data_IF_724272465605
#
_entry.id   IF_724272465605
#
_cell.length_a   1.000
_cell.length_b   1.000
_cell.length_c   1.000
_cell.angle_alpha   90.00
_cell.angle_beta   90.00
_cell.angle_gamma   90.00
#
_symmetry.space_group_name_H-M   'P 1'
#
loop_
_entity.id
_entity.type
_entity.pdbx_description
1 polymer ?
#
# COMPACT_ATOMS: atom_id res chain seq x y z
N UNK A 1 12.41 -19.33 -12.67
CA UNK A 1 11.92 -19.73 -14.07
C UNK A 1 11.39 -18.68 -14.41
N UNK A 2 11.35 -18.10 -15.72
CA UNK A 2 10.34 -17.61 -16.04
C UNK A 2 8.65 -18.11 -16.32
N UNK A 3 7.82 -17.40 -16.09
CA UNK A 3 6.63 -18.13 -15.84
C UNK A 3 5.97 -18.54 -18.07
N UNK A 4 6.41 -19.83 -17.86
CA UNK A 4 6.33 -20.48 -19.49
C UNK A 4 5.12 -21.17 -19.13
N UNK A 5 4.51 -21.91 -20.34
CA UNK A 5 3.40 -22.31 -20.69
C UNK A 5 3.35 -24.25 -20.31
N UNK A 6 4.77 -23.97 -19.57
CA UNK A 6 4.70 -25.13 -18.08
C UNK A 6 4.56 -25.07 -17.28
N UNK A 7 4.27 -24.13 -16.56
CA UNK A 7 3.54 -24.32 -14.96
C UNK A 7 2.95 -25.34 -14.39
N UNK A 8 1.87 -25.38 -15.21
CA UNK A 8 1.13 -26.65 -14.58
C UNK A 8 2.13 -28.01 -14.87
N UNK A 9 2.89 -28.41 -15.84
CA UNK A 9 3.73 -29.58 -15.72
C UNK A 9 4.56 -29.34 -14.61
N UNK A 10 5.45 -28.22 -14.62
CA UNK A 10 6.31 -27.88 -13.08
C UNK A 10 6.15 -28.04 -12.18
N UNK A 11 4.50 -27.91 -11.87
CA UNK A 11 3.60 -27.94 -11.02
C UNK A 11 3.51 -29.46 -10.74
N UNK A 12 3.10 -29.60 -11.59
CA UNK A 12 2.77 -31.56 -11.47
C UNK A 12 3.99 -32.02 -11.07
N UNK A 13 5.25 -32.19 -11.78
CA UNK A 13 6.56 -32.99 -11.34
C UNK A 13 6.95 -31.97 -10.11
N UNK A 14 7.32 -31.53 -10.16
CA UNK A 14 7.82 -30.37 -8.93
C UNK A 14 7.06 -30.78 -7.55
N UNK A 15 5.87 -30.34 -7.23
CA UNK A 15 5.19 -30.20 -6.28
C UNK A 15 3.88 -30.89 -5.98
N UNK A 16 3.31 -31.89 -7.07
CA UNK A 16 2.31 -32.78 -6.71
C UNK A 16 3.01 -34.25 -6.44
N UNK A 17 3.49 -34.18 -7.89
CA UNK A 17 4.20 -35.96 -7.71
C UNK A 17 4.82 -36.48 -7.16
N UNK A 18 5.79 -35.75 -5.48
CA UNK A 18 5.82 -36.62 -4.91
C UNK A 18 5.14 -36.77 -3.84
N UNK A 19 3.37 -36.59 -3.58
CA UNK A 19 2.71 -37.05 -2.92
C UNK A 19 1.60 -37.96 -3.63
N UNK A 20 1.44 -38.08 -4.88
CA UNK A 20 1.45 -38.84 -5.36
C UNK A 20 2.11 -40.20 -5.50
N UNK A 21 3.22 -40.25 -5.58
CA UNK A 21 4.49 -41.03 -5.41
C UNK A 21 3.96 -41.97 -3.92
N UNK A 22 4.16 -41.02 -2.87
CA UNK A 22 3.93 -41.60 -1.67
C UNK A 22 2.26 -42.06 -1.37
N UNK A 23 1.61 -42.06 -1.92
CA UNK A 23 -0.07 -41.87 -1.93
C UNK A 23 -0.86 -41.12 -0.69
N UNK A 24 -0.39 -39.60 -0.79
CA UNK A 24 0.08 -38.66 0.23
C UNK A 24 -0.92 -37.55 -0.64
N UNK A 25 -1.70 -37.63 -1.60
CA UNK A 25 -2.55 -36.53 -1.99
C UNK A 25 -3.30 -35.55 -1.29
N UNK A 26 -4.27 -36.34 -0.29
CA UNK A 26 -5.14 -35.59 0.56
C UNK A 26 -4.27 -34.77 1.78
N UNK A 27 -3.18 -35.68 2.11
CA UNK A 27 -2.67 -34.32 2.44
C UNK A 27 -2.07 -32.85 2.35
N UNK A 28 -1.33 -33.21 1.17
CA UNK A 28 -1.67 -32.39 -0.02
C UNK A 28 -2.74 -31.13 0.15
N UNK A 29 -3.65 -32.13 -0.40
CA UNK A 29 -5.19 -30.80 -0.43
C UNK A 29 -5.12 -30.41 0.61
N UNK A 30 -5.52 -30.98 2.09
CA UNK A 30 -5.35 -30.34 3.33
C UNK A 30 -4.70 -29.65 3.85
N UNK A 31 -3.46 -29.93 3.87
CA UNK A 31 -2.35 -29.36 4.75
C UNK A 31 -1.95 -28.67 4.03
N UNK A 32 -1.52 -27.93 2.45
CA UNK A 32 -1.37 -27.10 2.02
C UNK A 32 -1.82 -26.61 0.97
N UNK A 33 -2.45 -27.53 -0.31
CA UNK A 33 -3.72 -26.29 -0.98
C UNK A 33 -4.95 -25.53 -0.22
N UNK A 34 -5.64 -26.46 0.72
CA UNK A 34 -6.88 -25.41 1.16
C UNK A 34 -6.24 -24.42 1.82
N UNK A 35 -5.33 -24.21 3.20
CA UNK A 35 -5.03 -23.22 3.60
C UNK A 35 -4.44 -21.98 2.61
N UNK A 36 -4.02 -22.74 1.55
CA UNK A 36 -3.16 -20.87 0.94
C UNK A 36 -4.20 -20.78 -0.14
N UNK A 37 -5.01 -21.78 -0.55
CA UNK A 37 -6.16 -21.32 -1.07
C UNK A 37 -7.48 -20.26 -0.17
N UNK A 38 -7.62 -20.42 1.17
CA UNK A 38 -8.29 -19.39 2.14
C UNK A 38 -7.53 -18.45 2.41
N UNK A 39 -5.67 -18.37 2.37
CA UNK A 39 -5.20 -17.53 2.18
C UNK A 39 -5.06 -16.50 1.19
N UNK A 40 -5.63 -16.79 0.05
CA UNK A 40 -5.68 -16.58 -0.38
C UNK A 40 -6.98 -15.45 -1.41
N UNK A 41 -7.99 -16.35 -0.57
CA UNK A 41 -9.40 -15.50 -0.74
C UNK A 41 -9.55 -14.42 0.68
N UNK A 42 -9.06 -14.63 1.69
CA UNK A 42 -8.48 -13.31 2.74
C UNK A 42 -8.08 -11.77 2.00
N UNK A 43 -7.06 -12.13 1.74
CA UNK A 43 -6.14 -11.59 0.87
C UNK A 43 -6.92 -10.63 -0.29
N UNK A 44 -7.64 -11.24 -1.25
CA UNK A 44 -8.29 -10.92 -1.98
C UNK A 44 -9.78 -9.77 -1.57
N UNK A 45 -10.15 -9.84 -0.84
CA UNK A 45 -11.29 -9.24 0.30
C UNK A 45 -10.63 -9.78 1.69
N UNK A 46 -10.23 -8.48 2.09
CA UNK A 46 -9.94 -8.61 3.57
C UNK A 46 -10.92 -7.57 4.49
N UNK A 47 -11.87 -6.92 3.96
CA UNK A 47 -13.09 -6.38 4.34
C UNK A 47 -14.05 -7.14 4.61
N UNK A 48 -14.01 -8.55 3.73
CA UNK A 48 -15.28 -9.35 4.32
C UNK A 48 -14.60 -10.78 5.24
N UNK A 49 -13.31 -10.29 6.00
CA UNK A 49 -12.89 -11.36 6.73
C UNK A 49 -13.05 -10.67 8.58
N UNK A 50 -13.20 -11.64 9.27
CA UNK A 50 -13.04 -11.07 10.79
C UNK A 50 -11.48 -11.10 11.38
N UNK A 51 -10.35 -10.56 10.59
CA UNK A 51 -9.35 -10.52 11.58
C UNK A 51 -9.52 -9.27 12.05
N UNK A 52 -8.45 -9.05 12.52
CA UNK A 52 -8.12 -7.91 13.49
C UNK A 52 -7.81 -6.28 12.43
N UNK A 53 -8.98 -5.74 12.88
CA UNK A 53 -8.71 -4.48 12.12
C UNK A 53 -7.23 -3.97 11.54
N UNK A 54 -6.66 -4.56 12.68
CA UNK A 54 -5.15 -3.89 11.90
C UNK A 54 -4.44 -4.80 10.67
N UNK A 55 -4.84 -6.30 10.71
CA UNK A 55 -4.46 -6.88 9.41
C UNK A 55 -5.54 -6.66 8.69
N UNK A 56 -6.50 -6.58 8.22
CA UNK A 56 -7.28 -6.00 7.48
C UNK A 56 -6.84 -4.91 6.70
N UNK A 57 -6.57 -3.91 7.70
CA UNK A 57 -6.00 -2.97 7.42
C UNK A 57 -4.40 -2.90 6.26
N UNK A 58 -3.74 -3.33 7.27
CA UNK A 58 -2.08 -3.63 6.08
C UNK A 58 -2.67 -4.45 4.87
N UNK A 59 -3.72 -5.75 4.75
CA UNK A 59 -3.69 -6.38 3.43
C UNK A 59 -4.26 -5.60 2.62
N UNK A 60 -5.29 -4.67 3.11
CA UNK A 60 -5.81 -3.43 1.92
C UNK A 60 -4.75 -2.67 1.79
N UNK A 61 -3.95 -2.34 2.82
CA UNK A 61 -2.79 -1.22 2.17
C UNK A 61 -1.90 -1.97 1.32
N UNK A 62 -1.61 -2.75 1.56
CA UNK A 62 -0.44 -3.58 0.80
C UNK A 62 -1.01 -3.46 -1.20
N UNK A 63 -2.71 -3.72 -1.09
CA UNK A 63 -3.14 -3.85 -2.50
C UNK A 63 -3.34 -2.64 -3.16
N UNK A 64 -3.07 -1.55 -2.47
CA UNK A 64 -3.16 -0.29 -3.77
C UNK A 64 -1.79 -0.11 -4.09
N UNK A 65 -1.05 -1.16 -4.18
CA UNK A 65 0.63 -0.83 -4.25
C UNK A 65 0.21 -1.39 -6.57
N UNK A 66 -0.59 -2.22 -6.92
CA UNK A 66 -1.01 -2.50 -7.64
C UNK A 66 0.01 -3.61 -8.30
N UNK A 67 0.70 -4.12 -7.54
CA UNK A 67 1.64 -4.93 -7.31
C UNK A 67 1.50 -6.20 -6.92
N UNK A 68 1.87 -7.53 -7.13
CA UNK A 68 1.23 -8.95 -6.76
C UNK A 68 2.17 -9.86 -6.22
N UNK A 69 3.73 -9.06 -6.05
CA UNK A 69 4.84 -9.89 -5.44
C UNK A 69 4.75 -10.35 -4.47
N UNK A 70 4.14 -9.46 -3.67
CA UNK A 70 3.74 -9.60 -2.10
C UNK A 70 2.88 -10.52 -1.55
N UNK A 71 2.17 -11.54 -2.50
CA UNK A 71 0.74 -11.43 -2.13
C UNK A 71 1.63 -13.45 -1.64
N UNK A 72 2.26 -13.64 -2.12
CA UNK A 72 2.78 -15.44 -1.98
C UNK A 72 3.45 -14.80 -0.16
N UNK A 73 4.37 -14.17 -0.10
CA UNK A 73 4.38 -13.90 1.41
C UNK A 73 3.56 -13.74 2.43
N UNK A 74 2.44 -12.50 1.64
CA UNK A 74 1.46 -12.43 2.75
C UNK A 74 0.49 -13.59 2.99
N UNK A 75 0.62 -14.33 1.94
CA UNK A 75 0.17 -16.29 2.28
C UNK A 75 0.32 -16.44 2.85
N UNK A 76 2.11 -16.78 2.84
CA UNK A 76 2.66 -17.96 4.18
C UNK A 76 2.76 -16.97 5.18
N UNK A 77 2.54 -15.83 5.86
CA UNK A 77 2.61 -15.13 6.64
C UNK A 77 1.11 -15.41 7.11
N UNK A 78 -0.13 -15.55 6.82
CA UNK A 78 -1.19 -15.63 7.27
C UNK A 78 -1.57 -17.45 7.53
N UNK A 79 -0.77 -18.38 6.02
CA UNK A 79 -1.09 -19.88 6.50
C UNK A 79 -0.31 -20.38 7.91
N UNK A 80 0.97 -19.81 8.73
CA UNK A 80 1.74 -19.55 9.41
C UNK A 80 1.36 -19.20 10.89
N UNK A 81 0.87 -18.29 10.44
CA UNK A 81 -0.01 -17.34 11.88
C UNK A 81 -1.35 -17.85 12.86
N UNK A 82 -2.24 -18.75 11.42
CA UNK A 82 -3.36 -19.20 11.62
C UNK A 82 -3.42 -20.64 11.61
N UNK A 83 -3.13 -21.64 12.86
CA UNK A 83 -4.00 -22.74 12.74
C UNK A 83 -5.17 -23.00 12.18
N UNK A 84 -5.35 -24.12 12.05
CA UNK A 84 -6.17 -24.85 11.08
C UNK A 84 -7.20 -23.41 9.95
N UNK A 85 -6.44 -22.81 9.09
CA UNK A 85 -6.71 -21.72 8.20
C UNK A 85 -7.49 -22.90 6.65
N UNK A 86 -6.72 -24.26 6.75
CA UNK A 86 -7.18 -25.12 5.80
C UNK A 86 -8.60 -26.00 6.06
N UNK A 87 -8.82 -26.37 7.52
CA UNK A 87 -9.83 -26.74 8.03
C UNK A 87 -11.29 -26.55 6.63
N UNK A 88 -11.86 -28.11 6.34
CA UNK A 88 -13.07 -27.62 5.15
C UNK A 88 -14.25 -26.83 5.54
N UNK A 89 -14.70 -26.32 6.41
CA UNK A 89 -15.19 -25.37 7.47
C UNK A 89 -14.49 -23.62 7.47
N UNK A 90 -14.23 -23.50 6.38
CA UNK A 90 -13.91 -22.21 5.45
C UNK A 90 -15.13 -20.97 6.11
N UNK A 91 -15.60 -21.03 6.66
CA UNK A 91 -17.26 -19.63 7.20
C UNK A 91 -16.61 -19.02 8.23
N UNK A 92 -15.35 -19.36 8.77
CA UNK A 92 -15.08 -18.58 10.04
C UNK A 92 -14.62 -17.17 9.53
N UNK A 93 -13.57 -17.61 8.26
CA UNK A 93 -12.99 -16.67 8.03
C UNK A 93 -13.73 -15.59 7.21
N UNK A 94 -14.48 -16.02 6.27
CA UNK A 94 -15.48 -15.37 5.44
C UNK A 94 -16.84 -15.07 5.85
N UNK A 95 -16.88 -13.45 6.50
CA UNK A 95 -18.66 -13.42 6.93
C UNK A 95 -18.97 -12.33 6.06
N UNK A 96 -20.34 -12.83 5.60
CA UNK A 96 -20.92 -11.46 4.87
C UNK A 96 -21.72 -10.79 6.02
N UNK A 97 -21.58 -9.61 5.83
CA UNK A 97 -21.64 -8.54 6.90
C UNK A 97 -22.95 -8.80 7.83
N UNK A 98 -23.77 -9.83 7.75
CA UNK A 98 -24.92 -9.66 8.59
C UNK A 98 -24.64 -10.76 9.61
N UNK A 99 -23.85 -11.46 10.42
CA UNK A 99 -23.40 -12.81 10.76
C UNK A 99 -22.42 -12.40 11.85
N UNK A 100 -22.35 -11.25 12.71
CA UNK A 100 -21.53 -10.89 13.87
C UNK A 100 -21.53 -11.21 14.80
N UNK A 101 -22.66 -12.67 15.46
CA UNK A 101 -22.65 -12.98 16.67
C UNK A 101 -21.96 -13.86 17.19
N UNK A 102 -21.74 -15.03 15.80
CA UNK A 102 -20.95 -16.79 15.84
C UNK A 102 -19.69 -16.65 15.56
N UNK A 103 -18.76 -15.35 14.63
CA UNK A 103 -17.61 -15.58 14.28
C UNK A 103 -16.33 -14.94 15.62
N UNK A 104 -16.98 -14.49 16.91
CA UNK A 104 -15.88 -13.82 17.46
C UNK A 104 -15.35 -14.94 18.46
N UNK A 105 -16.56 -16.20 18.63
CA UNK A 105 -16.33 -16.64 18.94
C UNK A 105 -15.32 -18.43 18.52
N UNK A 106 -15.11 -18.25 17.34
CA UNK A 106 -14.59 -18.80 15.93
C UNK A 106 -13.09 -18.47 16.04
N UNK A 107 -12.78 -17.02 15.82
CA UNK A 107 -11.59 -16.77 15.77
C UNK A 107 -10.66 -17.07 17.48
N UNK A 108 -11.15 -16.41 18.52
CA UNK A 108 -10.81 -17.30 19.69
C UNK A 108 -10.63 -18.91 19.97
N UNK A 109 -11.12 -19.53 19.41
CA UNK A 109 -10.81 -21.08 19.04
C UNK A 109 -10.13 -21.41 17.91
N UNK A 110 -9.49 -20.03 17.25
CA UNK A 110 -8.65 -21.08 16.13
C UNK A 110 -7.11 -20.64 16.58
N UNK A 111 -7.10 -19.83 17.45
CA UNK A 111 -5.96 -19.72 18.14
C UNK A 111 -4.96 -18.88 17.38
N UNK A 112 -5.34 -17.35 17.34
CA UNK A 112 -4.19 -16.63 16.45
C UNK A 112 -2.31 -16.98 17.68
N UNK A 113 -1.56 -18.02 16.64
CA UNK A 113 -0.57 -17.92 16.90
C UNK A 113 0.67 -17.33 17.67
N UNK A 114 0.41 -16.19 16.62
CA UNK A 114 1.28 -14.81 16.26
C UNK A 114 0.90 -13.93 15.59
N UNK A 115 -0.22 -13.29 16.47
CA UNK A 115 -0.84 -12.14 15.21
C UNK A 115 0.17 -11.06 15.38
N UNK A 116 0.97 -10.79 16.80
CA UNK A 116 2.22 -9.95 16.30
C UNK A 116 3.21 -10.27 15.31
N UNK A 117 3.27 -11.28 15.57
CA UNK A 117 4.62 -11.93 14.06
C UNK A 117 3.98 -11.38 12.92
N UNK A 118 2.36 -11.73 12.80
CA UNK A 118 2.48 -11.60 11.11
C UNK A 118 1.58 -9.94 11.42
N UNK A 119 1.94 -9.49 11.82
CA UNK A 119 1.62 -7.43 11.75
C UNK A 119 3.06 -7.54 11.27
N UNK A 120 4.43 -7.97 12.14
CA UNK A 120 5.49 -7.49 12.33
C UNK A 120 5.60 -7.92 10.48
N UNK A 121 5.37 -8.82 9.94
CA UNK A 121 6.19 -9.48 8.57
C UNK A 121 5.05 -8.49 7.66
N UNK A 122 3.76 -8.19 7.53
CA UNK A 122 2.81 -7.44 7.13
C UNK A 122 3.23 -5.77 6.64
N UNK A 123 3.60 -5.46 8.38
CA UNK A 123 3.84 -3.83 7.77
C UNK A 123 5.86 -3.90 7.11
N UNK A 124 6.42 -5.04 7.57
CA UNK A 124 7.98 -4.79 6.70
C UNK A 124 7.63 -4.94 5.61
N UNK A 125 6.56 -6.14 5.07
CA UNK A 125 6.01 -6.24 3.27
C UNK A 125 5.46 -4.96 3.09
N UNK A 126 4.81 -4.16 3.61
CA UNK A 126 3.95 -2.94 2.62
C UNK A 126 5.47 -2.11 2.87
N UNK A 127 6.78 -2.05 3.76
CA UNK A 127 7.34 -0.89 3.67
C UNK A 127 8.31 -0.97 2.75
N UNK A 128 8.58 -2.50 2.22
CA UNK A 128 9.64 -2.91 1.62
C UNK A 128 8.93 -2.52 0.05
N UNK A 129 7.18 -2.97 -0.49
CA UNK A 129 6.77 -2.71 -1.46
C UNK A 129 6.99 -1.68 -1.92
N UNK A 130 6.63 -0.52 -0.80
CA UNK A 130 6.15 1.27 -1.03
C UNK A 130 7.65 1.57 -1.42
N UNK A 131 8.74 0.86 -1.07
CA UNK A 131 9.96 1.79 -1.68
C UNK A 131 10.46 1.18 -2.59
N UNK A 132 10.24 -0.17 -2.92
CA UNK A 132 10.75 -0.98 -4.25
C UNK A 132 9.42 -0.28 -5.42
N UNK A 133 8.01 0.14 -5.19
CA UNK A 133 7.37 0.51 -6.11
C UNK A 133 7.96 2.09 -6.48
N UNK A 134 8.06 3.16 -5.43
CA UNK A 134 8.81 4.41 -5.78
C UNK A 134 9.60 4.58 -6.54
N UNK A 135 10.97 3.60 -6.14
CA UNK A 135 12.36 3.41 -7.22
C UNK A 135 12.08 2.39 -8.31
N UNK A 136 10.88 2.00 -8.79
CA UNK A 136 10.44 1.82 -10.17
C UNK A 136 10.97 -0.45 -9.82
N UNK A 137 11.65 -0.56 -8.92
CA UNK A 137 12.17 -2.11 -9.19
C UNK A 137 11.37 -2.54 -9.60
N UNK A 138 12.22 -3.97 -10.63
CA UNK A 138 11.19 -4.36 -11.45
C UNK A 138 10.63 -5.66 -11.41
N UNK A 139 9.86 -5.97 -11.56
CA UNK A 139 9.02 -7.11 -11.42
C UNK A 139 9.41 -8.69 -11.20
N UNK A 140 10.72 -8.77 -12.40
CA UNK A 140 11.41 -9.96 -11.96
C UNK A 140 12.25 -9.71 -10.76
N UNK A 141 12.89 -8.99 -9.98
CA UNK A 141 13.59 -8.36 -8.50
C UNK A 141 12.88 -8.26 -7.77
N UNK A 142 11.36 -7.61 -7.48
CA UNK A 142 10.53 -8.14 -6.79
C UNK A 142 10.14 -9.52 -6.19
N UNK A 143 10.00 -10.68 -7.45
CA UNK A 143 9.90 -11.66 -7.42
C UNK A 143 11.31 -12.56 -5.98
N UNK A 144 12.22 -12.55 -7.06
CA UNK A 144 13.37 -12.72 -6.03
C UNK A 144 13.32 -12.49 -4.47
N UNK A 145 13.36 -10.71 -4.52
CA UNK A 145 12.86 -10.56 -3.20
C UNK A 145 11.83 -11.43 -2.08
N UNK A 146 10.37 -11.68 -2.91
CA UNK A 146 9.67 -12.34 -2.23
C UNK A 146 9.85 -13.92 -1.99
N UNK A 147 10.82 -14.64 -3.15
CA UNK A 147 11.22 -16.02 -2.78
C UNK A 147 12.20 -15.81 -1.36
N UNK A 148 13.12 -14.97 -1.46
CA UNK A 148 14.17 -14.81 -0.50
C UNK A 148 13.58 -15.01 1.12
N UNK A 149 12.21 -13.98 1.29
CA UNK A 149 11.77 -13.57 2.29
C UNK A 149 10.92 -14.97 2.70
N UNK A 150 10.56 -15.91 1.99
CA UNK A 150 9.79 -17.35 1.88
C UNK A 150 10.65 -18.01 2.83
N UNK A 151 11.67 -17.77 2.05
CA UNK A 151 12.77 -18.94 2.30
C UNK A 151 13.07 -18.65 3.90
N UNK A 152 14.01 -17.50 4.14
CA UNK A 152 13.83 -16.99 5.36
C UNK A 152 13.06 -17.13 6.19
N UNK A 153 12.10 -16.98 6.18
CA UNK A 153 10.60 -17.07 7.17
C UNK A 153 10.36 -18.50 7.60
N UNK A 154 10.82 -19.42 6.33
CA UNK A 154 10.80 -20.76 6.74
C UNK A 154 11.71 -21.13 7.90
N UNK A 155 12.59 -20.91 7.58
CA UNK A 155 14.21 -20.70 8.53
C UNK A 155 13.43 -20.53 10.08
N UNK A 156 12.77 -19.81 10.45
CA UNK A 156 12.10 -19.53 11.54
C UNK A 156 13.05 -18.08 11.67
N UNK A 157 13.35 -17.76 10.61
CA UNK A 157 14.33 -15.98 10.49
C UNK A 157 13.51 -14.91 11.79
N UNK A 158 13.77 -14.12 12.15
CA UNK A 158 13.33 -13.12 13.11
C UNK A 158 13.14 -12.06 11.61
N UNK A 159 11.61 -11.24 11.53
CA UNK A 159 11.40 -10.02 10.55
C UNK A 159 13.02 -8.97 10.28
N UNK A 160 13.17 -9.17 10.98
CA UNK A 160 14.47 -7.62 11.06
C UNK A 160 15.61 -8.74 10.18
N UNK A 161 15.80 -9.55 9.87
CA UNK A 161 17.30 -10.74 9.34
C UNK A 161 16.68 -11.21 8.16
N UNK A 162 15.26 -11.00 7.92
CA UNK A 162 14.51 -12.03 6.39
C UNK A 162 15.30 -10.36 5.33
N UNK A 163 16.31 -11.42 4.38
CA UNK A 163 16.55 -9.74 3.43
C UNK A 163 15.76 -9.91 2.36
N UNK A 164 14.64 -10.55 2.17
CA UNK A 164 13.34 -9.83 0.90
C UNK A 164 12.62 -8.89 1.57
N UNK A 165 12.78 -9.01 3.35
CA UNK A 165 11.87 -7.44 4.19
C UNK A 165 12.82 -6.53 3.97
N UNK A 166 13.77 -6.68 3.75
CA UNK A 166 14.91 -5.79 4.18
C UNK A 166 15.20 -4.86 2.90
N UNK A 167 15.16 -3.02 3.35
CA UNK A 167 15.45 -2.07 2.67
C UNK A 167 16.64 -1.57 3.02
N UNK A 168 17.48 -1.50 1.56
CA UNK A 168 19.15 -1.14 2.00
C UNK A 168 19.53 0.47 1.82
N UNK A 169 20.16 0.87 2.28
CA UNK A 169 20.60 2.32 2.12
C UNK A 169 20.51 2.99 0.81
N UNK A 170 20.77 2.47 0.00
CA UNK A 170 20.58 3.00 -1.72
C UNK A 170 19.31 2.75 -2.24
N UNK A 171 18.54 1.82 -1.80
CA UNK A 171 16.97 1.55 -1.92
C UNK A 171 16.25 3.12 -1.02
N UNK A 172 16.55 3.63 -0.04
CA UNK A 172 16.10 4.43 0.91
C UNK A 172 16.43 5.75 0.04
N UNK A 173 17.84 5.71 0.19
CA UNK A 173 18.17 7.07 -0.64
C UNK A 173 17.53 7.02 -2.22
N UNK A 174 17.49 6.26 -2.89
CA UNK A 174 16.51 6.26 -3.92
C UNK A 174 15.24 6.45 -3.69
N UNK A 175 14.45 6.43 -2.75
CA UNK A 175 13.04 6.71 -2.65
C UNK A 175 13.09 8.17 -2.06
N UNK A 176 14.20 8.51 -1.44
CA UNK A 176 13.48 9.69 -1.19
C UNK A 176 14.41 10.92 -1.66
N UNK A 177 15.29 10.28 -3.05
CA UNK A 177 15.41 11.71 -4.26
C UNK A 177 13.99 11.28 -4.94
N UNK A 178 13.41 10.28 -5.23
CA UNK A 178 11.90 10.43 -6.15
C UNK A 178 11.12 11.06 -5.21
N UNK A 179 11.35 11.17 -3.90
CA UNK A 179 9.87 11.61 -2.89
C UNK A 179 9.62 13.14 -3.38
N UNK A 180 11.28 13.92 -3.66
CA UNK A 180 11.45 15.42 -3.61
C UNK A 180 11.58 15.62 -5.19
N UNK A 181 11.37 14.68 -6.23
CA UNK A 181 11.63 14.54 -7.40
C UNK A 181 10.32 14.81 -8.19
N UNK A 182 10.18 14.94 -9.62
CA UNK A 182 8.99 15.05 -10.60
C UNK A 182 8.37 13.89 -10.62
N UNK A 183 7.04 13.42 -10.88
CA UNK A 183 6.16 12.37 -10.59
C UNK A 183 5.26 12.40 -11.71
N UNK A 184 5.80 12.78 -12.90
CA UNK A 184 4.65 13.33 -14.01
C UNK A 184 4.64 11.82 -14.71
N UNK A 185 3.49 11.96 -15.20
CA UNK A 185 2.98 10.37 -15.69
C UNK A 185 2.52 8.84 -14.47
N UNK A 186 2.61 9.06 -12.93
CA UNK A 186 2.81 8.33 -11.94
C UNK A 186 1.60 8.57 -11.59
N UNK A 187 0.42 9.09 -12.20
CA UNK A 187 -1.00 10.17 -10.89
C UNK A 187 -1.57 8.80 -9.94
N UNK A 188 -1.07 7.45 -10.45
CA UNK A 188 -1.15 5.69 -9.48
C UNK A 188 -0.54 6.24 -8.01
N UNK A 189 0.77 6.60 -8.55
CA UNK A 189 1.80 6.72 -7.32
C UNK A 189 1.46 7.66 -6.66
N UNK A 190 1.62 8.93 -7.05
CA UNK A 190 0.93 10.28 -6.57
C UNK A 190 -0.27 9.75 -5.52
N UNK A 191 -1.25 9.83 -6.41
CA UNK A 191 -2.46 9.18 -5.04
C UNK A 191 -1.91 8.51 -4.08
N UNK A 192 -1.15 6.85 -4.20
CA UNK A 192 -0.84 6.63 -3.27
C UNK A 192 -0.14 6.54 -2.25
N UNK A 193 0.88 7.80 -2.53
CA UNK A 193 1.71 8.71 -1.46
C UNK A 193 1.49 9.41 -0.95
N UNK A 194 0.09 10.28 -1.31
CA UNK A 194 -1.25 10.95 -0.66
C UNK A 194 -1.88 10.24 0.53
N UNK A 195 -2.36 9.15 0.24
CA UNK A 195 -3.12 8.35 0.63
C UNK A 195 -2.42 8.13 2.54
N UNK A 196 -1.28 7.66 1.66
CA UNK A 196 -0.16 7.71 3.35
C UNK A 196 0.07 8.61 4.10
N UNK A 197 0.50 9.40 3.20
CA UNK A 197 0.71 11.32 3.80
C UNK A 197 -0.33 11.70 4.61
N UNK A 198 -1.58 11.23 4.29
CA UNK A 198 -3.16 11.44 5.01
C UNK A 198 -2.98 10.66 6.15
N UNK A 199 -2.99 9.30 5.96
CA UNK A 199 -3.33 8.16 6.70
C UNK A 199 -2.50 8.45 7.99
N UNK A 200 -1.19 8.42 7.98
CA UNK A 200 0.09 9.46 8.79
C UNK A 200 -0.20 9.96 9.62
N UNK A 201 -0.90 11.69 9.17
CA UNK A 201 -1.47 12.48 9.72
C UNK A 201 -2.54 12.40 10.36
N UNK A 202 -3.68 11.42 9.75
CA UNK A 202 -4.94 11.87 10.38
C UNK A 202 -4.51 10.58 12.00
N UNK A 203 -3.34 9.80 12.26
CA UNK A 203 -3.36 8.56 12.41
C UNK A 203 -4.73 7.58 12.65
N UNK A 204 -4.98 7.69 11.30
CA UNK A 204 -6.24 6.55 11.06
C UNK A 204 -6.06 6.16 9.62
N UNK A 205 -6.60 4.71 9.22
CA UNK A 205 -7.04 4.43 8.03
C UNK A 205 -7.61 5.31 7.28
N UNK A 206 -7.69 5.71 5.52
CA UNK A 206 -8.42 5.94 5.02
C UNK A 206 -9.79 4.55 4.51
N UNK A 207 -10.95 4.76 4.44
CA UNK A 207 -11.68 3.91 3.75
C UNK A 207 -11.73 3.36 2.54
N UNK A 208 -11.52 1.96 2.16
CA UNK A 208 -11.09 1.33 1.09
C UNK A 208 -11.74 1.51 -0.12
N UNK A 209 -13.08 1.08 0.05
CA UNK A 209 -13.95 1.48 -1.25
C UNK A 209 -14.46 2.78 -0.97
N UNK A 210 -14.22 3.85 -1.25
CA UNK A 210 -13.82 5.44 -1.40
C UNK A 210 -13.18 5.28 -2.73
N UNK A 211 -13.22 5.93 -3.99
CA UNK A 211 -12.64 6.85 -4.65
C UNK A 211 -11.94 7.92 -4.40
N UNK A 212 -10.59 7.59 -4.36
CA UNK A 212 -9.67 9.03 -4.21
C UNK A 212 -9.01 9.75 -5.44
N UNK A 213 -8.46 10.76 -5.56
CA UNK A 213 -8.09 11.44 -6.52
C UNK A 213 -7.31 12.67 -6.22
N UNK A 214 -5.64 12.68 -6.71
CA UNK A 214 -4.70 13.42 -6.18
C UNK A 214 -4.91 14.70 -7.57
N UNK A 215 -4.87 15.94 -7.20
CA UNK A 215 -5.83 16.55 -8.10
C UNK A 215 -4.76 17.46 -7.73
N UNK A 216 -4.44 18.56 -8.76
CA UNK A 216 -2.83 19.53 -8.46
C UNK A 216 -3.95 20.90 -7.95
N UNK A 217 -3.42 21.35 -7.09
CA UNK A 217 -3.43 22.67 -6.72
C UNK A 217 -3.55 23.96 -7.53
N UNK A 218 -2.64 24.15 -8.04
CA UNK A 218 -1.90 24.72 -9.38
C UNK A 218 -2.32 24.43 -10.50
N UNK A 219 -3.36 24.86 -11.78
CA UNK A 219 -3.55 24.36 -12.79
C UNK A 219 -2.65 23.84 -13.46
N UNK A 220 -2.55 23.07 -14.36
CA UNK A 220 -1.44 22.27 -15.60
C UNK A 220 -1.58 24.05 -16.51
N UNK A 221 -2.29 24.95 -16.35
CA UNK A 221 -2.41 25.99 -17.37
C UNK A 221 -2.66 27.18 -16.53
N UNK A 222 -1.36 27.85 -16.36
CA UNK A 222 -1.50 29.51 -15.50
C UNK A 222 -2.04 30.92 -16.46
N UNK A 223 -1.43 30.26 -17.94
CA UNK A 223 -1.59 31.82 -18.48
C UNK A 223 -3.13 32.08 -18.79
N UNK A 224 -4.28 31.96 -18.45
CA UNK A 224 -5.44 32.49 -17.99
C UNK A 224 -6.01 33.09 -16.72
N UNK A 225 -4.84 32.63 -15.79
CA UNK A 225 -5.25 32.34 -14.56
C UNK A 225 -4.78 34.17 -13.60
N UNK A 226 -5.62 34.73 -13.40
CA UNK A 226 -5.17 36.25 -12.10
C UNK A 226 -4.25 35.82 -11.37
N UNK A 227 -4.79 34.65 -10.40
CA UNK A 227 -4.00 33.81 -9.37
C UNK A 227 -2.83 33.52 -9.13
N UNK A 228 -2.43 33.27 -10.48
CA UNK A 228 -0.41 33.21 -11.01
C UNK A 228 -0.53 33.69 -11.91
N UNK A 229 -0.85 35.24 -12.23
CA UNK A 229 0.23 36.17 -13.23
C UNK A 229 1.25 36.47 -12.79
N UNK A 230 1.69 36.70 -11.98
CA UNK A 230 2.95 36.62 -11.19
C UNK A 230 3.94 35.95 -11.12
N UNK A 231 3.48 34.66 -11.58
CA UNK A 231 4.11 33.43 -11.22
C UNK A 231 5.24 33.48 -12.59
N UNK A 232 6.78 32.85 -12.32
CA UNK A 232 7.78 32.44 -13.34
C UNK A 232 7.17 31.63 -13.84
N UNK A 233 7.74 31.30 -15.10
CA UNK A 233 7.57 30.22 -15.70
C UNK A 233 8.33 29.14 -15.51
N UNK A 234 9.53 29.20 -15.16
CA UNK A 234 10.27 28.13 -14.36
C UNK A 234 9.41 27.62 -12.96
N UNK A 235 9.01 28.51 -12.05
CA UNK A 235 8.61 28.28 -10.97
C UNK A 235 7.24 27.30 -11.10
N UNK A 236 6.77 27.80 -12.35
CA UNK A 236 5.11 27.01 -12.43
C UNK A 236 5.79 25.65 -12.83
N UNK A 237 6.29 25.23 -13.74
CA UNK A 237 7.42 24.18 -14.16
C UNK A 237 7.94 23.44 -13.36
N UNK A 238 8.70 23.62 -12.68
CA UNK A 238 8.91 23.18 -11.21
C UNK A 238 8.49 22.50 -10.63
N UNK A 239 7.08 23.50 -9.84
CA UNK A 239 6.24 22.66 -8.93
C UNK A 239 4.70 21.61 -9.88
N UNK A 240 4.68 21.70 -11.27
CA UNK A 240 4.05 21.17 -11.79
C UNK A 240 3.54 20.13 -11.73
N UNK A 241 4.33 18.80 -11.23
CA UNK A 241 4.04 17.35 -11.22
C UNK A 241 4.96 17.29 -9.67
N UNK A 242 4.93 17.76 -8.90
CA UNK A 242 5.77 18.00 -7.67
C UNK A 242 4.58 17.05 -6.47
N UNK A 243 4.81 16.48 -5.35
CA UNK A 243 3.90 16.41 -4.31
C UNK A 243 3.16 17.56 -3.39
N UNK A 244 3.86 18.56 -3.21
CA UNK A 244 3.58 20.08 -2.55
C UNK A 244 2.48 20.21 -3.40
N UNK A 245 2.26 20.03 -4.86
CA UNK A 245 0.91 21.25 -5.72
C UNK A 245 -0.10 20.00 -5.94
N UNK A 246 0.23 18.54 -4.85
CA UNK A 246 -1.24 17.77 -5.22
C UNK A 246 -1.91 18.17 -3.92
N UNK A 247 -3.16 17.38 -4.12
CA UNK A 247 -3.96 17.30 -2.98
C UNK A 247 -4.63 15.94 -3.15
N UNK A 248 -5.11 15.66 -1.85
CA UNK A 248 -6.03 14.04 -1.71
C UNK A 248 -7.51 14.47 -1.91
N UNK A 249 -8.58 14.12 -2.79
CA UNK A 249 -9.90 14.38 -2.62
C UNK A 249 -10.70 13.18 -3.07
N UNK A 250 -11.60 13.21 -1.87
CA UNK A 250 -12.84 11.90 -2.26
C UNK A 250 -13.52 12.29 -3.78
N UNK A 251 -13.62 11.52 -4.67
CA UNK A 251 -14.29 11.36 -5.89
C UNK A 251 -13.61 11.19 -7.54
N UNK A 252 -13.95 11.36 -8.11
CA UNK A 252 -13.75 11.13 -9.93
C UNK A 252 -12.53 12.73 -10.19
N UNK A 253 -11.69 12.90 -11.03
CA UNK A 253 -10.84 13.63 -11.09
C UNK A 253 -11.53 14.93 -12.05
N UNK A 254 -13.16 14.29 -12.42
CA UNK A 254 -13.25 15.80 -13.24
C UNK A 254 -14.08 17.18 -12.52
N UNK A 255 -13.95 18.30 -13.11
CA UNK A 255 -14.06 19.81 -13.28
C UNK A 255 -13.25 20.46 -12.81
N UNK A 256 -12.47 20.01 -11.88
CA UNK A 256 -10.86 20.72 -11.50
C UNK A 256 -10.61 21.54 -12.52
N UNK A 257 -10.06 20.89 -13.85
CA UNK A 257 -9.48 21.53 -15.03
C UNK A 257 -9.55 22.60 -15.49
N UNK A 258 -11.69 23.17 -15.33
CA UNK A 258 -11.68 24.64 -15.69
C UNK A 258 -11.90 25.49 -15.03
N UNK A 259 -11.49 25.22 -13.67
CA UNK A 259 -11.17 26.28 -12.43
C UNK A 259 -9.58 26.62 -12.46
N UNK A 260 -9.06 27.75 -13.70
CA UNK A 260 -7.92 28.38 -13.65
C UNK A 260 -7.39 29.56 -11.58
N UNK A 261 -8.63 30.02 -11.20
CA UNK A 261 -8.21 30.53 -10.38
C UNK A 261 -7.73 29.63 -8.86
N UNK A 262 -6.91 29.74 -8.41
CA UNK A 262 -6.51 29.31 -6.71
C UNK A 262 -8.42 29.37 -6.02
N UNK A 263 -8.17 30.20 -5.68
CA UNK A 263 -9.48 30.37 -4.53
C UNK A 263 -10.76 29.45 -4.92
N UNK A 264 -10.85 29.47 -6.41
CA UNK A 264 -12.01 28.56 -6.46
C UNK A 264 -11.88 27.10 -6.84
N UNK A 265 -10.50 26.93 -7.34
CA UNK A 265 -9.97 25.19 -6.67
C UNK A 265 -9.72 24.89 -5.47
N UNK A 266 -9.37 25.40 -4.62
CA UNK A 266 -8.93 25.34 -3.22
C UNK A 266 -10.70 25.27 -2.23
N UNK A 267 -11.46 26.25 -2.89
CA UNK A 267 -12.92 25.73 -2.15
C UNK A 267 -13.27 24.88 -3.15
N UNK A 268 -13.26 24.34 -3.86
CA UNK A 268 -13.84 23.06 -4.23
C UNK A 268 -12.91 21.77 -3.92
N UNK A 269 -11.44 21.81 -3.76
CA UNK A 269 -11.33 20.94 -3.24
C UNK A 269 -11.32 20.75 -1.78
N UNK A 270 -11.68 21.52 -0.82
CA UNK A 270 -12.25 21.68 0.63
C UNK A 270 -13.62 20.89 0.82
N UNK A 271 -14.54 21.52 -0.51
CA UNK A 271 -16.01 20.67 -0.52
C UNK A 271 -15.65 19.66 -0.89
N UNK A 272 -14.42 18.43 -1.11
CA UNK A 272 -14.17 17.34 -1.27
C UNK A 272 -13.40 16.68 -0.40
N UNK A 273 -13.05 16.82 0.83
CA UNK A 273 -11.85 16.69 1.79
C UNK A 273 -12.61 16.79 2.42
N UNK A 274 -12.80 15.41 3.55
CA UNK A 274 -13.19 15.76 5.01
C UNK A 274 -12.13 16.25 6.04
N UNK A 275 -12.34 17.01 6.60
CA UNK A 275 -11.41 17.68 7.31
C UNK A 275 -10.48 16.44 8.62
N UNK A 276 -11.23 15.55 8.80
CA UNK A 276 -10.47 14.05 9.54
C UNK A 276 -9.76 13.33 8.70
N UNK A 277 -9.88 13.07 7.40
CA UNK A 277 -9.36 11.95 7.05
C UNK A 277 -8.49 12.94 5.88
N UNK A 278 -8.49 13.61 4.92
CA UNK A 278 -7.75 14.24 4.70
C UNK A 278 -7.29 15.39 5.05
N UNK A 279 -6.25 15.53 6.15
CA UNK A 279 -5.56 16.32 7.04
C UNK A 279 -4.88 17.54 5.95
N UNK A 280 -4.19 16.64 4.71
CA UNK A 280 -3.23 18.15 4.54
C UNK A 280 -3.85 18.73 3.04
N UNK A 281 -4.97 18.15 3.05
CA UNK A 281 -6.01 19.12 1.78
C UNK A 281 -6.78 20.27 2.59
N UNK A 282 -7.18 19.53 3.68
CA UNK A 282 -7.59 20.46 4.55
C UNK A 282 -7.09 21.85 4.97
N UNK A 283 -5.10 21.53 5.10
CA UNK A 283 -4.66 22.90 5.68
C UNK A 283 -4.79 24.13 4.24
N UNK A 284 -5.23 23.42 3.41
CA UNK A 284 -5.35 25.12 2.25
C UNK A 284 -6.25 25.81 2.92
N UNK A 285 -7.40 25.46 3.64
CA UNK A 285 -8.00 26.59 4.14
C UNK A 285 -7.54 27.96 4.80
N UNK A 286 -6.32 27.52 5.19
CA UNK A 286 -5.57 28.26 6.11
C UNK A 286 -4.72 29.83 5.26
N UNK A 287 -4.86 29.53 3.85
CA UNK A 287 -3.63 29.66 2.77
C UNK A 287 -4.94 30.89 1.72
N UNK A 288 -4.97 32.19 1.74
CA UNK A 288 -5.39 32.88 0.81
C UNK A 288 -5.22 32.70 -0.97
N UNK A 289 -3.83 32.70 -0.62
CA UNK A 289 -3.10 32.42 -2.05
C UNK A 289 -2.12 30.83 -2.44
N UNK A 290 -1.96 30.74 -3.54
CA UNK A 290 -0.75 29.85 -3.87
C UNK A 290 0.40 30.45 -4.01
N UNK A 291 1.51 29.99 -3.59
CA UNK A 291 2.81 30.69 -3.52
C UNK A 291 3.59 29.37 -3.60
N UNK A 292 4.92 29.60 -3.97
CA UNK A 292 5.93 28.75 -4.14
C UNK A 292 6.33 28.26 -2.82
N UNK A 293 6.32 29.30 -1.43
CA UNK A 293 6.70 28.69 -0.05
C UNK A 293 5.73 28.01 0.38
N UNK A 294 4.13 27.64 0.03
CA UNK A 294 3.24 27.55 0.55
C UNK A 294 3.30 25.62 -0.41
N UNK A 295 3.68 26.03 -1.30
CA UNK A 295 4.05 24.19 -2.22
C UNK A 295 5.39 23.47 -1.42
N UNK A 296 6.12 24.36 -1.23
CA UNK A 296 7.76 24.17 -0.25
C UNK A 296 7.41 23.33 0.65
N UNK A 297 6.56 24.19 1.68
CA UNK A 297 6.13 23.26 2.91
C UNK A 297 5.50 22.37 2.83
N UNK A 298 4.18 22.10 1.78
CA UNK A 298 3.49 20.91 1.60
C UNK A 298 4.18 19.94 1.09
N UNK A 299 5.63 19.87 0.44
CA UNK A 299 6.46 19.22 0.10
C UNK A 299 7.19 18.35 0.90
N UNK A 300 7.60 19.12 1.44
CA UNK A 300 8.49 18.96 2.78
C UNK A 300 7.24 18.28 3.59
N UNK A 301 6.34 18.43 4.13
CA UNK A 301 5.48 17.79 4.86
C UNK A 301 4.82 16.69 4.35
N UNK A 302 4.73 16.32 2.92
CA UNK A 302 3.74 15.40 2.71
C UNK A 302 5.29 14.26 2.27
N UNK A 303 6.37 14.61 2.11
CA UNK A 303 7.73 13.60 2.26
C UNK A 303 8.24 13.13 3.84
N UNK A 304 8.39 14.34 4.51
CA UNK A 304 8.25 13.42 6.33
C UNK A 304 7.40 12.31 6.39
N UNK A 305 5.87 12.94 6.22
CA UNK A 305 4.76 11.69 6.47
C UNK A 305 4.98 10.55 5.87
N UNK A 306 5.68 10.48 4.72
CA UNK A 306 5.63 9.15 3.94
C UNK A 306 7.07 8.51 4.32
N UNK A 307 8.12 9.34 4.57
CA UNK A 307 9.26 8.56 5.37
C UNK A 307 9.00 8.30 6.55
N UNK A 308 8.28 8.47 7.59
CA UNK A 308 7.84 8.69 9.18
C UNK A 308 6.90 6.94 9.03
N UNK A 309 5.83 7.16 7.62
CA UNK A 309 5.24 6.16 7.45
C UNK A 309 5.90 4.67 7.22
N UNK A 310 6.98 5.00 6.29
CA UNK A 310 7.41 3.71 5.70
C UNK A 310 8.84 3.39 7.00
N UNK A 311 8.91 4.13 7.62
CA UNK A 311 9.77 4.36 8.79
C UNK A 311 11.46 4.25 7.89
N UNK A 312 11.46 4.89 6.87
CA UNK A 312 12.97 5.36 6.32
C UNK A 312 13.25 6.06 7.11
N UNK A 313 14.44 5.52 8.47
CA UNK A 313 15.08 6.48 9.02
C UNK A 313 16.18 7.33 8.61
N UNK A 314 16.28 8.52 8.53
CA UNK A 314 17.48 9.51 8.53
C UNK A 314 18.53 9.66 9.30
N UNK A 315 19.34 8.69 9.09
CA UNK A 315 20.29 9.06 9.86
C UNK A 315 21.23 10.17 9.71
N UNK A 316 20.76 11.39 10.05
CA UNK A 316 21.13 12.83 9.66
C UNK A 316 22.67 12.96 10.80
N UNK A 317 22.61 11.79 11.32
CA UNK A 317 23.61 12.12 13.09
C UNK A 317 24.47 10.34 13.32
N UNK A 318 24.98 10.32 11.23
CA UNK A 318 25.99 9.63 11.68
C UNK A 318 27.19 9.71 10.93
#
# INVERSE_FOLDING_TARGET
KPATDKLIEDFLADVLQPYIDKGTVPTFINQVLAPYAMAWRIIARPSDTILPAEVRSRLEGLDDYRSHEWKPVAMWALVNSYRGLGDADLSPFVVRASRTDRTTATLESLGAHDERRLLEILTALEQVTGIRTLNRTGALERRGYANAAIRDLDKGYLVQRVNGLHVSDGDREGALVRLHGEMQGDGDLVRLLLIRANEQKAGMQLDRPRRFSALPIMPLDIERSKSFADWPQDQHDFWMYRLGNMALVQGPEDQLDRLSEYPARRDRMLLRADSRRFPLTNQLKDFADCTPALLEARQEESVRLIVEYWGIRYDKDA
#
